data_IF_197311957503
#
_entry.id   IF_197311957503
#
_cell.length_a   1.000
_cell.length_b   1.000
_cell.length_c   1.000
_cell.angle_alpha   90.00
_cell.angle_beta   90.00
_cell.angle_gamma   90.00
#
_symmetry.space_group_name_H-M   'P 1'
#
loop_
_entity.id
_entity.type
_entity.pdbx_description
1 polymer ?
#
# COMPACT_ATOMS: atom_id res chain seq x y z
N UNK A 1 -13.06 14.84 3.76
CA UNK A 1 -13.22 15.76 5.11
C UNK A 1 -13.20 15.00 6.01
N UNK A 2 -13.93 13.66 5.69
CA UNK A 2 -15.31 12.86 6.89
C UNK A 2 -14.05 12.42 7.60
N UNK A 3 -12.78 11.82 7.46
CA UNK A 3 -12.14 11.22 7.54
C UNK A 3 -10.65 12.44 8.87
N UNK A 4 -10.60 12.21 10.19
CA UNK A 4 -9.27 12.33 10.82
C UNK A 4 -8.14 12.30 10.23
N UNK A 5 -7.60 13.38 10.09
CA UNK A 5 -6.36 13.88 9.51
C UNK A 5 -5.10 12.53 9.42
N UNK A 6 -4.67 12.44 10.46
CA UNK A 6 -3.49 11.63 10.78
C UNK A 6 -4.06 9.72 10.04
N UNK A 7 -5.40 9.68 9.97
CA UNK A 7 -5.61 8.30 9.70
C UNK A 7 -5.64 7.98 8.04
N UNK A 8 -5.97 9.02 6.91
CA UNK A 8 -5.51 9.44 5.55
C UNK A 8 -4.80 8.23 4.78
N UNK A 9 -3.57 8.26 5.67
CA UNK A 9 -2.59 7.50 4.91
C UNK A 9 -3.16 5.67 5.18
N UNK A 10 -3.48 5.73 6.29
CA UNK A 10 -3.80 4.09 6.83
C UNK A 10 -4.82 3.75 6.15
N UNK A 11 -5.46 4.57 5.57
CA UNK A 11 -7.12 4.29 4.85
C UNK A 11 -6.60 4.08 3.64
N UNK A 12 -5.74 4.61 3.20
CA UNK A 12 -5.20 4.30 1.79
C UNK A 12 -4.32 3.58 1.53
N UNK A 13 -3.74 3.38 2.77
CA UNK A 13 -2.95 1.77 2.73
C UNK A 13 -3.83 0.46 3.01
N UNK A 14 -4.86 0.78 3.22
CA UNK A 14 -5.62 -0.32 3.27
C UNK A 14 -6.79 -0.28 2.57
N UNK A 15 -7.21 0.64 1.54
CA UNK A 15 -8.23 0.82 0.12
C UNK A 15 -7.26 -0.02 -0.60
N UNK A 16 -6.31 0.64 -0.96
CA UNK A 16 -4.81 0.24 -2.13
C UNK A 16 -5.06 -1.62 -2.21
N UNK A 17 -4.58 -2.44 -1.42
CA UNK A 17 -4.15 -3.53 -1.53
C UNK A 17 -5.66 -4.45 -1.44
N UNK A 18 -7.13 -3.89 -1.00
CA UNK A 18 -8.26 -4.16 -1.16
C UNK A 18 -8.67 -4.56 -3.08
N UNK A 19 -7.81 -3.45 -3.39
CA UNK A 19 -8.01 -3.19 -4.53
C UNK A 19 -7.47 -4.12 -5.79
N UNK A 20 -6.51 -4.34 -5.47
CA UNK A 20 -4.96 -4.92 -5.53
C UNK A 20 -5.59 -6.83 -5.51
N UNK A 21 -5.89 -6.98 -4.18
CA UNK A 21 -6.71 -8.27 -4.38
C UNK A 21 -7.56 -8.75 -5.51
N UNK A 22 -8.62 -7.76 -5.58
CA UNK A 22 -10.01 -7.47 -6.19
C UNK A 22 -9.62 -8.11 -7.98
N UNK A 23 -8.17 -7.39 -8.03
CA UNK A 23 -7.58 -7.05 -9.67
C UNK A 23 -7.00 -8.89 -9.46
N UNK A 24 -6.35 -9.13 -8.91
CA UNK A 24 -5.42 -10.35 -8.69
C UNK A 24 -6.72 -11.70 -8.98
N UNK A 25 -7.74 -11.19 -8.30
CA UNK A 25 -8.88 -12.15 -8.45
C UNK A 25 -9.23 -12.62 -9.75
N UNK A 26 -9.43 -11.64 -10.22
CA UNK A 26 -9.68 -11.73 -11.70
C UNK A 26 -8.76 -12.06 -12.98
N UNK A 27 -7.86 -11.86 -12.37
CA UNK A 27 -6.27 -12.52 -12.72
C UNK A 27 -5.79 -13.84 -12.71
N UNK A 28 -6.52 -14.59 -11.48
CA UNK A 28 -7.08 -15.41 -11.32
C UNK A 28 -5.67 -15.72 -10.22
N UNK A 29 -4.80 -14.36 -9.73
CA UNK A 29 -3.41 -14.58 -9.20
C UNK A 29 -3.72 -15.32 -7.74
N UNK A 30 -3.10 -15.53 -7.05
CA UNK A 30 -2.87 -16.92 -5.47
C UNK A 30 -2.08 -15.57 -4.60
N UNK A 31 -1.27 -14.81 -4.65
CA UNK A 31 -0.96 -14.39 -3.90
C UNK A 31 -0.66 -12.44 -4.49
N UNK A 32 -0.71 -11.46 -3.32
CA UNK A 32 -0.23 -10.07 -3.65
C UNK A 32 1.52 -10.07 -3.52
N UNK A 33 2.30 -9.43 -4.52
CA UNK A 33 3.42 -8.71 -3.70
C UNK A 33 3.64 -7.66 -3.94
N UNK A 34 4.67 -6.97 -2.98
CA UNK A 34 4.84 -5.50 -2.56
C UNK A 34 6.31 -5.66 -2.30
N UNK A 35 6.61 -4.14 -2.70
CA UNK A 35 8.36 -3.76 -2.03
C UNK A 35 8.36 -2.71 -0.76
N UNK A 36 7.34 -3.43 0.28
CA UNK A 36 7.51 -2.84 1.72
C UNK A 36 8.59 -3.44 2.44
N UNK A 37 9.19 -2.29 2.69
CA UNK A 37 10.48 -2.62 3.58
C UNK A 37 9.85 -1.95 4.83
N UNK A 38 10.60 -2.83 6.19
CA UNK A 38 10.57 -2.20 7.73
C UNK A 38 11.00 -0.74 8.43
N UNK A 39 10.61 0.09 8.80
CA UNK A 39 10.90 0.58 9.13
C UNK A 39 11.64 1.74 7.72
N UNK A 40 11.60 1.80 6.65
CA UNK A 40 12.26 2.70 5.61
C UNK A 40 11.14 4.43 5.69
N UNK A 41 10.03 4.23 6.47
CA UNK A 41 8.90 5.09 6.13
C UNK A 41 8.39 4.89 7.29
N UNK A 42 7.37 6.19 8.41
CA UNK A 42 6.93 6.21 9.30
C UNK A 42 5.65 4.92 8.93
N UNK A 43 5.17 4.75 7.49
CA UNK A 43 4.04 4.40 7.84
C UNK A 43 4.10 2.35 7.57
N UNK A 44 5.50 1.91 7.68
CA UNK A 44 6.12 0.87 7.32
C UNK A 44 6.90 0.54 8.47
N UNK A 45 6.02 0.20 9.64
CA UNK A 45 5.71 0.06 11.21
C UNK A 45 5.03 -1.45 11.21
N UNK A 46 5.87 -2.41 11.96
CA UNK A 46 4.96 -3.50 11.89
C UNK A 46 3.49 -3.56 12.49
N UNK A 47 3.43 -2.83 13.19
CA UNK A 47 1.40 -2.43 13.56
C UNK A 47 0.84 -1.82 11.90
N UNK A 48 1.42 -0.91 11.29
CA UNK A 48 1.18 -0.78 10.38
C UNK A 48 0.64 -1.71 8.80
N UNK A 49 2.18 -2.51 9.21
CA UNK A 49 2.23 -3.72 7.98
C UNK A 49 0.44 -4.81 8.26
N UNK A 50 0.46 -4.83 10.01
CA UNK A 50 -0.68 -5.57 10.43
C UNK A 50 -2.06 -4.86 10.02
N UNK A 51 -1.84 -3.58 9.87
CA UNK A 51 -3.70 -2.78 9.73
C UNK A 51 -3.92 -3.52 7.89
N UNK A 52 -2.71 -3.36 7.28
CA UNK A 52 -2.27 -3.81 5.42
C UNK A 52 -3.38 -5.10 5.51
N UNK A 53 -2.60 -6.11 6.26
CA UNK A 53 -2.59 -7.73 6.24
C UNK A 53 -4.17 -7.92 6.33
N UNK A 54 -4.91 -7.45 7.48
CA UNK A 54 -5.61 -7.58 7.65
C UNK A 54 -7.01 -7.27 6.96
N UNK A 55 -7.09 -6.87 6.38
CA UNK A 55 -8.26 -6.72 4.68
C UNK A 55 -7.87 -7.01 3.43
N UNK A 56 -6.84 -8.38 3.51
CA UNK A 56 -6.47 -9.03 3.24
C UNK A 56 -7.13 -10.72 3.36
N UNK A 57 -7.04 -10.86 2.11
CA UNK A 57 -7.38 -12.60 1.85
C UNK A 57 -6.47 -13.70 1.62
N UNK A 58 -5.88 -12.76 0.55
CA UNK A 58 -4.91 -13.52 -0.43
C UNK A 58 -3.20 -13.30 0.87
N UNK A 59 -2.73 -14.22 0.63
CA UNK A 59 -1.27 -14.11 0.82
C UNK A 59 -0.78 -12.27 0.24
N UNK A 60 -0.07 -11.88 1.44
CA UNK A 60 0.78 -10.92 1.07
C UNK A 60 2.30 -10.93 1.18
N UNK A 61 3.10 -11.45 0.09
CA UNK A 61 4.01 -11.49 -0.11
C UNK A 61 5.25 -10.23 -0.10
N UNK A 62 6.20 -10.44 0.98
CA UNK A 62 7.26 -8.86 0.99
C UNK A 62 8.56 -9.29 1.05
N UNK A 63 9.02 -9.62 -0.22
CA UNK A 63 10.68 -10.20 -0.13
C UNK A 63 11.82 -9.41 0.22
N UNK A 64 10.97 -7.68 0.44
CA UNK A 64 11.97 -6.86 0.47
C UNK A 64 11.90 -6.31 2.12
N UNK A 65 10.95 -6.93 3.03
CA UNK A 65 10.83 -6.87 4.11
C UNK A 65 11.86 -6.58 5.63
N UNK A 66 12.94 -7.29 5.12
CA UNK A 66 14.27 -7.51 6.07
C UNK A 66 15.51 -6.33 5.27
N UNK A 67 14.85 -5.80 4.61
CA UNK A 67 16.10 -5.29 3.51
C UNK A 67 16.01 -4.03 4.25
N UNK A 68 17.32 -3.51 4.29
CA UNK A 68 17.74 -1.90 4.21
C UNK A 68 17.72 -0.83 3.17
N UNK A 69 17.74 0.02 2.77
CA UNK A 69 18.51 0.87 1.80
C UNK A 69 18.93 0.69 0.73
N UNK A 70 20.66 0.25 1.22
CA UNK A 70 21.37 -0.11 0.67
C UNK A 70 21.57 -1.26 0.02
N UNK A 71 20.94 -2.26 0.50
CA UNK A 71 20.57 -3.92 0.60
C UNK A 71 19.63 -3.62 -1.13
N UNK A 72 18.44 -2.59 -0.82
CA UNK A 72 17.73 -2.76 -1.86
C UNK A 72 18.07 -1.83 -3.08
N UNK A 73 18.56 -0.94 -3.23
CA UNK A 73 19.57 -0.11 -3.80
C UNK A 73 20.89 -1.43 -4.71
N UNK A 74 21.57 -2.25 -4.12
CA UNK A 74 22.48 -3.02 -4.44
C UNK A 74 21.60 -4.50 -5.18
N UNK A 75 20.46 -4.66 -4.76
CA UNK A 75 19.65 -5.68 -5.65
C UNK A 75 19.03 -5.04 -6.67
N UNK A 76 18.42 -3.70 -6.74
CA UNK A 76 18.11 -3.47 -7.67
C UNK A 76 18.99 -2.92 -9.29
N UNK A 77 20.17 -2.65 -8.74
CA UNK A 77 21.77 -2.45 -9.23
C UNK A 77 21.86 -3.68 -10.16
N UNK A 78 22.05 -4.82 -9.38
CA UNK A 78 22.22 -5.70 -9.81
C UNK A 78 21.53 -6.92 -11.13
N UNK A 79 20.00 -6.71 -10.99
CA UNK A 79 18.73 -6.79 -11.67
C UNK A 79 18.86 -5.70 -12.56
N UNK A 80 19.30 -4.73 -12.79
CA UNK A 80 19.50 -3.67 -13.49
C UNK A 80 18.43 -2.93 -13.86
N UNK A 81 17.32 -2.61 -12.87
CA UNK A 81 16.41 -1.91 -12.08
C UNK A 81 16.71 -0.48 -12.10
N UNK A 82 18.11 -0.21 -11.33
CA UNK A 82 18.34 1.04 -10.57
C UNK A 82 17.93 2.29 -11.33
N UNK A 83 18.68 1.97 -12.64
CA UNK A 83 18.60 2.98 -13.29
C UNK A 83 17.35 3.94 -13.98
N UNK A 84 16.41 2.67 -14.05
CA UNK A 84 14.74 3.01 -14.06
C UNK A 84 14.52 4.42 -13.13
N UNK A 85 14.81 3.08 -11.79
CA UNK A 85 13.91 3.67 -10.17
C UNK A 85 14.42 4.98 -9.83
N UNK A 86 15.52 5.61 -10.08
CA UNK A 86 16.20 6.66 -9.68
C UNK A 86 15.56 8.31 -10.67
N UNK A 87 14.93 8.20 -11.88
CA UNK A 87 14.53 8.63 -12.76
C UNK A 87 13.44 9.39 -12.12
N UNK A 88 13.54 11.06 -12.50
CA UNK A 88 12.63 12.00 -11.70
C UNK A 88 10.92 11.44 -11.97
N UNK A 89 10.25 11.48 -10.86
CA UNK A 89 8.77 11.24 -10.76
C UNK A 89 7.90 11.65 -9.60
N UNK A 90 6.78 12.54 -9.73
CA UNK A 90 6.29 12.89 -8.95
C UNK A 90 5.93 11.44 -7.93
N UNK A 91 6.17 11.56 -6.63
CA UNK A 91 5.55 10.49 -5.53
C UNK A 91 3.83 10.96 -5.31
N UNK A 92 3.11 10.08 -5.34
CA UNK A 92 1.70 10.40 -4.91
C UNK A 92 1.73 10.21 -3.53
N UNK A 93 3.03 9.95 -2.55
CA UNK A 93 2.79 9.62 -1.03
C UNK A 93 3.03 10.86 -0.36
N UNK A 94 3.80 11.69 -0.97
CA UNK A 94 3.51 13.34 -1.15
C UNK A 94 2.23 14.33 -0.92
N UNK A 95 1.20 13.80 -1.77
CA UNK A 95 -0.14 14.27 -1.90
C UNK A 95 -1.23 14.14 -0.34
N UNK A 96 -0.37 12.74 -0.21
CA UNK A 96 -1.54 12.07 0.76
C UNK A 96 -1.02 11.91 2.31
N UNK A 97 0.40 12.50 2.54
CA UNK A 97 1.45 12.53 4.10
C UNK A 97 0.39 13.92 4.82
N UNK A 98 0.11 13.10 6.07
CA UNK A 98 -0.44 14.24 6.68
C UNK A 98 1.17 14.43 7.19
N UNK A 99 0.96 16.33 8.23
CA UNK A 99 2.24 16.52 8.58
C UNK A 99 2.42 15.88 10.17
N UNK A 100 1.46 15.20 10.62
CA UNK A 100 1.26 14.22 11.42
C UNK A 100 1.02 12.58 11.06
N UNK A 101 2.35 11.72 10.53
CA UNK A 101 1.99 10.78 9.98
C UNK A 101 1.60 9.81 11.62
N UNK A 102 0.61 8.44 11.36
CA UNK A 102 0.45 7.48 12.57
C UNK A 102 1.78 6.64 12.24
N UNK A 103 2.84 6.59 13.03
CA UNK A 103 3.87 5.76 13.42
C UNK A 103 2.71 4.27 13.92
N UNK A 104 2.16 4.58 15.20
CA UNK A 104 1.33 2.97 15.25
C UNK A 104 -0.13 3.52 15.26
N UNK A 105 -0.38 2.85 14.18
CA UNK A 105 -1.81 2.77 13.78
C UNK A 105 -2.58 1.71 14.65
N UNK A 106 -3.53 1.72 15.44
CA UNK A 106 -4.90 0.52 15.94
C UNK A 106 -5.85 0.25 15.43
N UNK A 107 -5.95 -0.92 14.78
CA UNK A 107 -6.99 -1.84 14.57
C UNK A 107 -8.24 -1.14 14.24
N UNK A 108 -8.88 -0.75 15.32
CA UNK A 108 -10.14 -0.84 16.23
C UNK A 108 -10.49 0.68 15.79
N UNK A 109 -9.35 1.56 15.73
CA UNK A 109 -9.65 2.82 15.18
C UNK A 109 -9.73 3.26 13.84
N UNK A 110 -8.40 2.58 13.12
CA UNK A 110 -8.73 2.33 11.25
C UNK A 110 -10.19 1.74 10.72
N UNK A 111 -10.34 1.05 11.45
CA UNK A 111 -12.34 0.16 11.49
C UNK A 111 -12.72 0.99 11.76
N UNK A 112 -12.80 1.79 12.83
CA UNK A 112 -13.71 3.03 12.81
C UNK A 112 -14.13 3.99 11.89
N UNK A 113 -12.60 4.75 11.27
CA UNK A 113 -13.02 5.73 10.89
C UNK A 113 -13.11 4.99 9.35
N UNK A 114 -12.44 3.71 8.41
CA UNK A 114 -13.16 3.21 7.23
C UNK A 114 -14.32 2.68 7.31
N UNK A 115 -15.30 2.69 8.58
CA UNK A 115 -16.93 2.92 8.59
C UNK A 115 -17.44 3.68 8.25
N UNK A 116 -16.89 5.50 8.09
CA UNK A 116 -17.51 6.60 8.01
C UNK A 116 -17.36 6.64 6.47
N UNK A 117 -17.25 5.49 5.34
CA UNK A 117 -17.26 5.52 4.45
C UNK A 117 -17.36 4.78 3.44
N UNK A 118 -18.41 4.38 2.52
CA UNK A 118 -19.07 3.88 1.45
C UNK A 118 -18.12 2.68 1.14
N UNK A 119 -16.94 1.87 1.28
CA UNK A 119 -16.12 1.32 1.12
C UNK A 119 -16.10 0.37 -0.20
N UNK A 120 -17.33 -0.44 0.13
CA UNK A 120 -17.39 -1.36 -1.01
C UNK A 120 -17.66 -0.63 -2.54
N UNK A 121 -18.63 0.70 -2.52
CA UNK A 121 -18.95 1.62 -3.57
C UNK A 121 -17.97 2.29 -4.10
N UNK A 122 -16.72 2.65 -2.79
CA UNK A 122 -15.56 3.51 -3.92
C UNK A 122 -15.04 2.43 -4.19
N UNK A 123 -14.50 1.38 -4.05
CA UNK A 123 -14.11 0.02 -4.60
C UNK A 123 -14.63 -0.53 -5.74
N UNK A 124 -15.92 -0.83 -6.11
CA UNK A 124 -16.38 -1.05 -7.12
C UNK A 124 -16.16 0.12 -8.41
N UNK A 125 -16.62 1.56 -7.50
CA UNK A 125 -15.75 2.71 -9.11
C UNK A 125 -14.30 3.02 -9.11
N UNK A 126 -13.91 2.58 -8.60
CA UNK A 126 -12.36 2.68 -8.92
C UNK A 126 -12.11 1.44 -9.80
N UNK A 127 -12.80 0.48 -9.68
CA UNK A 127 -12.65 -1.36 -10.18
C UNK A 127 -12.59 -0.86 -11.53
N UNK A 128 -14.00 -0.10 -11.75
CA UNK A 128 -14.64 0.20 -12.72
C UNK A 128 -13.85 0.67 -14.27
N UNK A 129 -12.52 1.57 -13.27
CA UNK A 129 -11.82 2.49 -14.39
C UNK A 129 -10.81 1.81 -14.67
N UNK A 130 -10.25 0.58 -14.22
CA UNK A 130 -9.08 -0.08 -14.66
C UNK A 130 -9.14 -0.52 -15.65
N UNK A 131 -8.16 -0.45 -16.14
CA UNK A 131 -7.74 0.05 -17.50
C UNK A 131 -6.69 -1.73 -18.20
N UNK A 132 -6.78 -2.29 -18.59
CA UNK A 132 -5.79 -3.46 -18.78
C UNK A 132 -4.97 -3.00 -20.49
N UNK A 133 -3.82 -2.72 -20.41
CA UNK A 133 -2.92 -2.54 -21.74
C UNK A 133 -2.36 -4.14 -21.64
N UNK A 134 -2.56 -4.91 -23.13
CA UNK A 134 -1.51 -6.00 -23.62
C UNK A 134 -0.14 -5.25 -23.66
N UNK A 135 0.90 -5.33 -23.21
CA UNK A 135 2.72 -5.27 -23.81
C UNK A 135 3.20 -6.26 -24.08
#
# INVERSE_FOLDING_TARGET
EACAPPYHTSLHRRATPRRAQEVARREGARALVTGESLGQVASQTLENLGLTDEVLELPLLRPLVTFDKEETIALAERIGTYGISVRPYEDCCTIFTPRRPMIRGRTMEARREEGKYPMEELLARALAGVESSDH
#
